data_IF_488291074942
#
_entry.id   IF_488291074942
#
_cell.length_a   1.000
_cell.length_b   1.000
_cell.length_c   1.000
_cell.angle_alpha   90.00
_cell.angle_beta   90.00
_cell.angle_gamma   90.00
#
_symmetry.space_group_name_H-M   'P 1'
#
loop_
_entity.id
_entity.type
_entity.pdbx_description
1 polymer ?
#
# COMPACT_ATOMS: atom_id res chain seq x y z
N UNK A 1 20.76 1.47 0.87
CA UNK A 1 19.52 0.66 -0.31
C UNK A 1 18.24 1.12 0.88
N UNK A 2 17.25 1.57 0.21
CA UNK A 2 16.33 2.40 0.33
C UNK A 2 16.45 3.34 1.76
N UNK A 3 17.16 4.29 0.98
CA UNK A 3 18.45 5.60 1.73
C UNK A 3 18.02 7.13 1.91
N UNK A 4 16.35 6.82 0.89
CA UNK A 4 15.47 8.09 0.23
C UNK A 4 15.98 8.38 -1.22
N UNK A 5 16.83 7.43 -1.48
CA UNK A 5 16.90 7.43 -3.10
C UNK A 5 15.57 7.45 -4.08
N UNK A 6 15.76 8.74 -5.14
CA UNK A 6 14.67 8.61 -5.93
C UNK A 6 14.55 7.60 -7.28
N UNK A 7 15.47 6.96 -7.18
CA UNK A 7 16.29 6.26 -8.71
C UNK A 7 15.10 5.37 -8.36
N UNK A 8 14.29 5.57 -9.23
CA UNK A 8 13.23 4.47 -9.56
C UNK A 8 13.30 3.34 -9.50
N UNK A 9 14.65 2.52 -9.91
CA UNK A 9 15.44 0.83 -10.12
C UNK A 9 15.27 0.51 -8.58
N UNK A 10 15.35 0.94 -7.61
CA UNK A 10 15.21 0.81 -6.24
C UNK A 10 13.62 0.28 -6.10
N UNK A 11 12.91 1.10 -6.33
CA UNK A 11 11.20 0.99 -6.50
C UNK A 11 10.89 -1.08 -5.70
N UNK A 12 11.09 -1.61 -6.80
CA UNK A 12 10.95 -3.08 -5.96
C UNK A 12 11.39 -3.49 -5.05
N UNK A 13 12.61 -3.10 -4.45
CA UNK A 13 12.84 -3.76 -3.35
C UNK A 13 12.84 -2.75 -2.17
N UNK A 14 12.45 -1.47 -2.44
CA UNK A 14 12.03 0.00 -1.70
C UNK A 14 10.43 0.11 -1.41
N UNK A 15 9.89 -0.79 -1.97
CA UNK A 15 8.44 -0.42 -2.17
C UNK A 15 8.59 1.26 -2.88
N UNK A 16 6.87 1.45 -3.30
CA UNK A 16 6.72 3.03 -3.87
C UNK A 16 4.96 2.79 -3.07
N UNK A 17 4.69 4.02 -2.35
CA UNK A 17 3.60 4.07 -1.75
C UNK A 17 2.62 5.28 -2.54
N UNK A 18 1.65 5.21 -2.91
CA UNK A 18 0.53 5.48 -3.77
C UNK A 18 -0.45 6.36 -3.26
N UNK A 19 -1.09 5.22 -2.22
CA UNK A 19 -2.51 5.54 -2.33
C UNK A 19 -1.69 5.78 -0.26
N UNK A 20 -2.26 7.08 0.61
CA UNK A 20 -2.28 7.13 1.59
C UNK A 20 -3.83 7.19 2.39
N UNK A 21 -4.13 6.78 3.40
CA UNK A 21 -5.34 7.16 4.62
C UNK A 21 -5.04 6.38 5.63
N UNK A 22 -5.63 7.74 6.80
CA UNK A 22 -5.52 7.42 7.78
C UNK A 22 -7.03 6.98 8.32
N UNK A 23 -6.72 5.67 8.50
CA UNK A 23 -8.34 5.44 9.57
C UNK A 23 -7.99 6.29 11.01
N UNK A 24 -9.33 7.19 11.01
CA UNK A 24 -9.07 8.37 12.00
C UNK A 24 -10.10 7.56 13.62
N UNK A 25 -10.28 6.51 13.26
CA UNK A 25 -10.60 5.90 14.57
C UNK A 25 -9.47 5.04 15.18
N UNK A 26 -8.99 4.53 14.36
CA UNK A 26 -7.82 4.08 15.20
C UNK A 26 -6.31 4.36 15.51
N UNK A 27 -5.82 5.41 14.26
CA UNK A 27 -4.92 6.30 14.13
C UNK A 27 -3.94 5.84 13.36
N UNK A 28 -4.45 4.53 12.67
CA UNK A 28 -3.57 3.39 11.92
C UNK A 28 -3.38 4.28 10.52
N UNK A 29 -2.23 4.45 9.71
CA UNK A 29 -2.16 4.72 8.61
C UNK A 29 -2.37 3.38 7.26
N UNK A 30 -3.05 3.51 6.43
CA UNK A 30 -3.23 2.20 5.66
C UNK A 30 -2.63 2.84 4.17
N UNK A 31 -1.69 2.25 3.37
CA UNK A 31 -1.01 2.58 2.63
C UNK A 31 -0.84 1.39 1.14
N UNK A 32 -1.87 1.86 0.29
CA UNK A 32 -1.91 1.35 -0.99
C UNK A 32 -0.16 1.13 -1.45
N UNK A 33 1.04 0.10 -1.98
CA UNK A 33 2.55 0.45 -1.86
C UNK A 33 2.11 -0.74 -3.47
N UNK A 34 2.59 -0.23 -4.84
CA UNK A 34 2.64 -0.36 -5.95
C UNK A 34 3.78 -1.78 -6.07
N UNK A 35 4.43 -2.42 -5.15
CA UNK A 35 5.05 -3.49 -5.19
C UNK A 35 4.58 -4.22 -3.92
N UNK A 36 3.71 -3.58 -3.04
CA UNK A 36 3.96 -4.24 -1.26
C UNK A 36 2.34 -4.61 -1.42
N UNK A 37 1.52 -3.89 -2.26
CA UNK A 37 0.31 -4.36 -1.71
C UNK A 37 -0.24 -3.37 -1.16
N UNK A 38 -1.05 -3.89 -0.48
CA UNK A 38 -2.06 -2.97 0.98
C UNK A 38 -0.76 -2.91 2.31
N UNK A 39 -0.96 -2.15 2.78
CA UNK A 39 0.03 -1.95 4.39
C UNK A 39 -0.79 -0.81 5.33
N UNK A 40 -0.19 -1.69 6.30
CA UNK A 40 -0.98 -0.62 7.40
C UNK A 40 0.25 -0.18 8.12
N UNK A 41 0.59 0.85 9.10
CA UNK A 41 1.60 1.25 10.22
C UNK A 41 0.73 1.73 11.63
N UNK A 42 1.23 1.37 12.34
CA UNK A 42 0.43 2.29 13.54
C UNK A 42 0.93 3.59 13.90
N UNK A 43 0.21 4.46 15.16
CA UNK A 43 0.49 5.61 14.93
C UNK A 43 1.28 6.32 14.89
N UNK A 44 2.40 5.46 15.32
CA UNK A 44 3.62 5.98 16.06
C UNK A 44 4.64 5.43 14.57
N UNK A 45 4.30 5.06 14.16
CA UNK A 45 5.15 5.09 12.69
C UNK A 45 5.44 3.50 12.53
N UNK A 46 7.22 3.45 11.93
CA UNK A 46 7.76 2.34 11.91
C UNK A 46 7.61 1.78 10.58
N UNK A 47 7.97 0.54 10.94
CA UNK A 47 7.90 -0.39 9.24
C UNK A 47 6.46 -0.81 9.14
N UNK A 48 5.87 -0.72 7.93
CA UNK A 48 4.36 -1.53 7.64
C UNK A 48 4.28 -2.57 7.46
N UNK A 49 3.38 -3.02 8.05
CA UNK A 49 2.91 -4.63 7.20
C UNK A 49 2.24 -4.42 6.71
N UNK A 50 2.18 -5.92 5.90
CA UNK A 50 1.38 -6.26 5.04
C UNK A 50 0.30 -6.60 5.72
N UNK A 51 -1.17 -6.39 4.69
CA UNK A 51 -2.30 -6.87 5.31
C UNK A 51 -3.15 -7.51 4.16
N UNK A 52 -3.10 -7.35 2.95
CA UNK A 52 -3.30 -8.10 1.83
C UNK A 52 -2.48 -7.95 0.57
N UNK A 53 -2.04 -9.30 0.09
CA UNK A 53 -1.15 -9.38 -1.67
C UNK A 53 -1.85 -9.86 -2.78
N UNK A 54 -2.79 -10.06 -2.45
CA UNK A 54 -3.53 -10.86 -3.39
C UNK A 54 -5.03 -10.92 -2.89
N UNK A 55 -5.87 -10.95 -3.86
CA UNK A 55 -7.60 -11.10 -3.79
C UNK A 55 -7.75 -12.40 -4.91
N UNK A 56 -8.79 -13.29 -4.48
CA UNK A 56 -9.10 -14.93 -5.51
C UNK A 56 -8.05 -15.72 -5.99
N UNK A 57 -6.58 -15.61 -5.07
CA UNK A 57 -6.13 -15.95 -5.71
C UNK A 57 -4.86 -15.42 -6.28
N UNK A 58 -4.77 -14.22 -7.39
CA UNK A 58 -4.37 -13.60 -8.39
C UNK A 58 -3.56 -11.92 -7.44
N UNK A 59 -2.03 -12.19 -7.37
CA UNK A 59 -1.27 -11.07 -6.60
C UNK A 59 -1.63 -9.65 -7.31
N UNK A 60 -1.79 -8.76 -6.35
CA UNK A 60 -1.54 -7.25 -6.28
C UNK A 60 -0.16 -7.11 -7.50
N UNK A 61 -0.54 -6.28 -8.84
CA UNK A 61 0.45 -6.15 -9.67
C UNK A 61 0.52 -4.52 -9.66
N UNK A 62 -0.21 -4.03 -9.48
CA UNK A 62 0.16 -2.13 -9.20
C UNK A 62 -1.00 -2.13 -8.25
N UNK A 63 -0.91 -1.86 -6.98
CA UNK A 63 -1.89 -1.31 -5.74
C UNK A 63 -1.54 0.08 -5.83
N UNK A 64 -2.78 1.26 -6.06
CA UNK A 64 -2.49 2.71 -6.56
C UNK A 64 -3.03 3.64 -5.06
N UNK A 65 -4.77 3.38 -5.67
CA UNK A 65 -5.47 4.11 -4.31
C UNK A 65 -5.99 3.44 -3.35
N UNK A 66 -6.36 4.24 -1.98
CA UNK A 66 -7.16 3.80 -1.19
C UNK A 66 -8.08 4.94 -0.39
N UNK A 67 -9.20 4.36 0.60
CA UNK A 67 -10.46 5.13 0.82
C UNK A 67 -10.46 4.05 1.58
N UNK A 68 -11.13 4.17 2.97
CA UNK A 68 -11.66 3.74 4.19
C UNK A 68 -13.02 4.55 4.49
N UNK A 69 -13.95 3.05 4.76
CA UNK A 69 -15.54 3.53 5.57
C UNK A 69 -14.96 4.42 6.73
N UNK A 70 -15.43 5.53 6.94
CA UNK A 70 -15.03 5.99 8.45
C UNK A 70 -16.40 5.28 9.58
N UNK A 71 -17.56 4.89 9.19
CA UNK A 71 -18.48 4.14 9.81
C UNK A 71 -18.13 2.47 10.20
N UNK A 72 -17.69 1.82 9.53
CA UNK A 72 -17.47 0.75 9.21
C UNK A 72 -15.89 0.40 9.57
N UNK A 73 -15.10 1.02 8.97
CA UNK A 73 -13.67 1.02 8.85
C UNK A 73 -13.08 -0.17 8.16
N UNK A 74 -14.23 -0.04 6.96
CA UNK A 74 -13.73 -0.93 5.72
C UNK A 74 -12.40 -0.45 5.00
N UNK A 75 -11.68 -0.94 4.60
CA UNK A 75 -10.54 -0.25 3.69
C UNK A 75 -11.33 -0.51 1.70
N UNK A 76 -11.30 -0.15 1.09
CA UNK A 76 -11.40 -0.03 0.15
C UNK A 76 -10.29 0.47 -1.12
N UNK A 77 -9.30 -0.37 -2.30
CA UNK A 77 -8.41 0.44 -2.27
C UNK A 77 -8.77 -0.41 -4.19
N UNK A 78 -7.44 -0.31 -4.96
CA UNK A 78 -7.24 -0.80 -6.60
C UNK A 78 -6.03 -1.15 -6.84
N UNK A 79 -6.55 -2.38 -7.37
CA UNK A 79 -4.62 -2.70 -8.01
C UNK A 79 -5.06 -2.19 -10.11
N UNK A 80 -4.56 -1.45 -10.26
CA UNK A 80 -4.03 -0.55 -11.22
C UNK A 80 -3.97 -1.70 -12.57
N UNK A 81 -3.45 -2.76 -12.44
CA UNK A 81 -3.02 -4.29 -13.34
C UNK A 81 -2.52 -5.04 -12.56
N UNK A 82 -2.82 -5.88 -13.05
CA UNK A 82 -2.48 -7.66 -12.33
C UNK A 82 -1.30 -8.20 -13.65
N UNK A 83 -1.02 -7.41 -14.18
CA UNK A 83 -0.18 -7.97 -15.39
C UNK A 83 1.02 -7.03 -15.45
N UNK A 84 0.68 -5.34 -15.44
CA UNK A 84 1.63 -4.33 -15.60
C UNK A 84 1.91 -3.87 -14.42
N UNK A 85 3.39 -4.12 -13.79
CA UNK A 85 3.96 -3.15 -12.90
C UNK A 85 3.98 -2.16 -12.81
N UNK A 86 4.33 -1.27 -11.73
CA UNK A 86 4.78 0.23 -12.02
C UNK A 86 6.05 0.49 -12.79
N UNK A 87 6.02 0.04 -14.17
CA UNK A 87 7.00 0.79 -15.33
C UNK A 87 6.30 0.65 -16.81
#
# INVERSE_FOLDING_TARGET
>A
MCDGSTNPDNEPSCGRPLGLKFNHKTCDLFIADAYFGLLVVGPNGGVAHQVATSAEGVPFGFANALDIDTHTGAVYFTDSSTVYQRR
#
